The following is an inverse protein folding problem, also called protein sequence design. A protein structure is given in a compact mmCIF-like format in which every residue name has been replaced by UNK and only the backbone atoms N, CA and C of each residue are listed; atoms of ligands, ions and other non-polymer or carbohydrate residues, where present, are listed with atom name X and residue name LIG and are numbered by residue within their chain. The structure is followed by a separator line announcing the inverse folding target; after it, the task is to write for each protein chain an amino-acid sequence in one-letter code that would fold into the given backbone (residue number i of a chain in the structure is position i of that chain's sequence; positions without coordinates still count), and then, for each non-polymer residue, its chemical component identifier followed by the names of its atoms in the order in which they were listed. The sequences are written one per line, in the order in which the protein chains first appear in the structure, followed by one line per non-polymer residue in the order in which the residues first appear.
data_IF_044838480453
#
_entry.id   IF_044838480453
#
_cell.length_a   1.000
_cell.length_b   1.000
_cell.length_c   1.000
_cell.angle_alpha   90.00
_cell.angle_beta   90.00
_cell.angle_gamma   90.00
#
_symmetry.space_group_name_H-M   'P 1'
#
loop_
_entity.id
_entity.type
_entity.pdbx_description
1 polymer ?
#
# COMPACT_ATOMS: atom_id res chain seq x y z
N UNK A 1 -15.31 -2.92 11.85
CA UNK A 1 -15.17 -1.50 11.61
C UNK A 1 -16.00 -0.69 12.01
N UNK A 2 -15.43 0.70 12.35
CA UNK A 2 -16.09 1.47 13.32
C UNK A 2 -16.18 3.09 12.90
N UNK A 3 -17.17 4.14 12.65
CA UNK A 3 -17.27 4.86 11.78
C UNK A 3 -15.83 6.03 11.76
N UNK A 4 -15.40 6.32 13.14
CA UNK A 4 -14.31 6.72 13.34
C UNK A 4 -13.53 6.43 12.49
N UNK A 5 -12.69 5.06 12.26
CA UNK A 5 -12.13 4.36 11.08
C UNK A 5 -12.43 4.48 9.25
N UNK A 6 -13.75 5.12 9.49
CA UNK A 6 -13.76 5.16 7.67
C UNK A 6 -14.10 6.50 7.76
N UNK A 7 -13.83 7.31 8.55
CA UNK A 7 -13.92 8.91 8.41
C UNK A 7 -12.40 9.34 7.73
N UNK A 8 -11.38 8.55 8.87
CA UNK A 8 -10.31 8.43 8.69
C UNK A 8 -9.62 7.82 7.18
N UNK A 9 -10.17 7.03 6.97
CA UNK A 9 -9.97 6.62 5.50
C UNK A 9 -10.31 7.57 4.10
N UNK A 10 -11.74 7.90 5.03
CA UNK A 10 -12.22 9.26 3.97
C UNK A 10 -10.90 10.23 3.45
N UNK A 11 -10.85 11.03 4.74
CA UNK A 11 -9.91 11.69 4.69
C UNK A 11 -8.91 11.49 3.97
N UNK A 12 -8.01 10.13 4.56
CA UNK A 12 -6.64 10.29 4.03
C UNK A 12 -6.70 9.61 2.24
N UNK A 13 -7.73 9.11 1.74
CA UNK A 13 -8.56 9.10 0.45
C UNK A 13 -8.31 10.15 -0.16
N UNK A 14 -9.26 11.20 -0.03
CA UNK A 14 -8.97 12.33 -0.53
C UNK A 14 -7.83 13.12 -0.33
N UNK A 15 -7.08 13.17 0.89
CA UNK A 15 -5.40 13.79 0.30
C UNK A 15 -4.83 13.04 -0.23
N UNK A 16 -4.91 11.65 -0.94
CA UNK A 16 -3.75 10.89 -1.56
C UNK A 16 -4.64 11.36 -3.30
N UNK A 17 -5.94 11.66 -3.29
CA UNK A 17 -6.31 11.98 -4.79
C UNK A 17 -5.94 13.30 -4.76
N UNK A 18 -5.90 14.48 -4.28
CA UNK A 18 -5.18 15.77 -4.44
C UNK A 18 -3.96 15.17 -4.80
N UNK A 19 -3.17 14.83 -3.62
CA UNK A 19 -1.95 14.67 -4.25
C UNK A 19 -1.49 14.16 -5.61
N UNK A 20 -2.50 13.23 -6.52
CA UNK A 20 -2.39 12.33 -7.28
C UNK A 20 -2.78 13.49 -8.64
N UNK A 21 -3.71 14.61 -8.46
CA UNK A 21 -4.39 15.30 -9.57
C UNK A 21 -3.29 16.40 -9.52
N UNK A 22 -2.50 16.67 -8.37
CA UNK A 22 -1.40 17.62 -8.71
C UNK A 22 0.04 17.49 -9.44
N UNK A 23 0.00 15.73 -9.39
CA UNK A 23 1.41 15.32 -9.43
C UNK A 23 1.48 15.61 -11.00
N UNK A 24 2.48 15.65 -11.99
CA UNK A 24 2.31 15.32 -13.33
C UNK A 24 3.15 13.90 -13.68
N UNK A 25 3.48 13.29 -12.84
CA UNK A 25 3.99 12.08 -12.87
C UNK A 25 3.42 10.90 -11.38
N UNK A 26 1.84 10.81 -12.03
CA UNK A 26 1.04 9.77 -11.06
C UNK A 26 1.63 8.90 -11.27
N UNK A 27 2.08 8.07 -12.37
CA UNK A 27 2.81 6.49 -12.28
C UNK A 27 3.87 6.50 -11.30
N UNK A 28 4.68 7.71 -11.34
CA UNK A 28 6.37 7.34 -10.42
C UNK A 28 6.42 7.50 -8.96
N UNK A 29 5.00 8.46 -8.86
CA UNK A 29 4.25 8.34 -7.23
C UNK A 29 3.56 7.03 -6.62
N UNK A 30 3.04 6.38 -7.57
CA UNK A 30 2.50 5.53 -7.28
C UNK A 30 3.60 4.30 -6.67
N UNK A 31 4.34 4.10 -7.81
CA UNK A 31 5.78 3.15 -8.07
C UNK A 31 6.40 3.23 -7.00
N UNK A 32 6.79 4.21 -6.54
CA UNK A 32 7.39 4.97 -5.21
C UNK A 32 6.63 5.09 -3.94
N UNK A 33 5.14 4.92 -3.63
CA UNK A 33 4.55 4.54 -2.73
C UNK A 33 4.54 2.56 -2.46
N UNK A 34 4.58 1.95 -3.93
CA UNK A 34 4.63 0.74 -3.88
C UNK A 34 6.04 -0.47 -2.73
N UNK A 35 7.17 0.70 -3.60
CA UNK A 35 8.17 0.07 -3.27
C UNK A 35 8.58 0.66 -1.28
N UNK A 36 7.80 1.98 -1.22
CA UNK A 36 7.71 2.07 0.22
C UNK A 36 7.33 1.40 1.13
N UNK A 37 5.99 0.40 0.70
CA UNK A 37 5.58 -0.70 1.58
C UNK A 37 5.98 -1.87 1.40
N UNK A 38 7.29 -2.01 0.24
CA UNK A 38 7.54 -3.27 -0.01
C UNK A 38 7.04 -4.28 -0.73
N UNK A 39 5.78 -3.77 -1.40
CA UNK A 39 5.13 -4.42 -2.45
C UNK A 39 5.92 -4.60 -3.68
N UNK A 40 6.60 -3.30 -4.07
CA UNK A 40 7.56 -3.71 -5.29
C UNK A 40 8.87 -3.64 -4.58
N UNK A 41 9.93 -4.35 -5.52
CA UNK A 41 11.31 -4.30 -5.00
C UNK A 41 12.19 -3.67 -5.33
N UNK A 42 13.63 -3.01 -5.39
CA UNK A 42 14.13 -2.42 -5.91
C UNK A 42 14.39 -1.87 -7.43
N UNK A 43 13.97 -3.06 -7.78
CA UNK A 43 13.76 -3.02 -9.76
C UNK A 43 12.40 -2.37 -10.03
N UNK A 44 11.62 -2.06 -8.77
CA UNK A 44 9.99 -2.29 -9.32
C UNK A 44 9.17 -3.55 -9.71
N UNK A 45 10.10 -4.77 -9.23
CA UNK A 45 8.90 -5.69 -10.24
C UNK A 45 8.09 -5.97 -8.66
N UNK A 46 7.28 -6.95 -8.39
CA UNK A 46 6.27 -7.24 -7.31
C UNK A 46 7.56 -7.92 -6.60
N UNK A 47 7.27 -8.17 -5.29
CA UNK A 47 8.53 -8.36 -4.43
C UNK A 47 7.78 -9.72 -4.26
N UNK A 48 8.88 -10.90 -3.89
CA UNK A 48 8.49 -12.10 -4.13
C UNK A 48 7.84 -12.51 -2.91
N UNK A 49 7.36 -11.93 -2.02
CA UNK A 49 6.85 -11.77 -0.64
C UNK A 49 5.11 -11.89 -1.44
N UNK A 50 4.80 -11.50 -2.27
CA UNK A 50 3.81 -10.77 -3.01
C UNK A 50 3.18 -11.41 -4.36
N UNK A 51 4.46 -12.45 -5.06
CA UNK A 51 4.28 -12.48 -6.00
C UNK A 51 3.27 -13.74 -6.01
N UNK A 52 2.94 -14.45 -5.49
CA UNK A 52 1.72 -15.18 -5.32
C UNK A 52 0.56 -14.95 -4.98
N UNK A 53 0.09 -13.81 -5.34
CA UNK A 53 -1.02 -12.84 -4.82
C UNK A 53 -0.76 -11.92 -3.26
N UNK A 54 -1.43 -11.06 -3.11
CA UNK A 54 -1.81 -11.09 -1.80
C UNK A 54 -2.07 -12.03 -0.88
N UNK A 55 -0.98 -11.86 0.61
CA UNK A 55 -1.22 -13.04 1.24
C UNK A 55 -2.16 -13.29 1.79
N UNK A 56 -2.96 -13.97 2.17
CA UNK A 56 -4.84 -14.09 2.96
C UNK A 56 -4.35 -13.75 3.99
N UNK A 57 -5.08 -12.75 4.55
CA UNK A 57 -4.43 -11.96 6.02
C UNK A 57 -4.47 -13.09 7.28
N UNK A 58 -4.78 -14.20 6.98
CA UNK A 58 -4.68 -15.09 8.36
C UNK A 58 -3.15 -15.36 8.32
N UNK A 59 -2.45 -15.82 7.21
CA UNK A 59 -0.80 -15.77 7.10
C UNK A 59 -0.35 -14.88 7.67
N UNK A 60 -0.65 -13.46 6.97
CA UNK A 60 0.40 -12.63 7.48
C UNK A 60 0.20 -11.98 9.41
N UNK A 61 -0.71 -12.66 9.38
CA UNK A 61 -0.61 -11.54 11.19
C UNK A 61 0.37 -12.38 11.97
N UNK A 62 0.50 -14.69 11.49
CA UNK A 62 1.46 -15.44 12.08
C UNK A 62 2.64 -14.86 12.01
N UNK A 63 3.12 -14.32 10.66
CA UNK A 63 4.51 -13.97 10.49
C UNK A 63 4.98 -12.92 11.04
N UNK A 64 4.24 -11.66 11.68
CA UNK A 64 4.44 -11.03 12.32
C UNK A 64 4.47 -10.57 13.83
N UNK A 65 3.93 -11.35 13.98
CA UNK A 65 3.54 -11.62 15.91
C UNK A 65 5.06 -13.19 15.90
N UNK A 66 5.97 -13.72 15.31
CA UNK A 66 6.95 -14.45 15.75
C UNK A 66 8.28 -13.64 15.55
N UNK A 67 7.87 -12.94 15.35
CA UNK A 67 9.41 -11.83 15.52
C UNK A 67 9.62 -11.35 16.81
#
# INVERSE_FOLDING_TARGET
MTQELVEKFKAYAEERRKEREASTDRAGLARKRLQKIGYLDENGEVSEAYRGGIPNRIETIRLIVSK
#
